data_IF_710019999758
#
_entry.id   IF_710019999758
#
_cell.length_a   1.000
_cell.length_b   1.000
_cell.length_c   1.000
_cell.angle_alpha   90.00
_cell.angle_beta   90.00
_cell.angle_gamma   90.00
#
_symmetry.space_group_name_H-M   'P 1'
#
loop_
_entity.id
_entity.type
_entity.pdbx_description
1 polymer ?
#
# COMPACT_ATOMS: atom_id res chain seq x y z
N UNK A 1 -3.63 -15.10 12.27
CA UNK A 1 -4.17 -15.66 11.14
C UNK A 1 -5.17 -16.99 11.57
N UNK A 2 -5.31 -17.19 12.74
CA UNK A 2 -6.54 -18.52 13.13
C UNK A 2 -7.55 -18.09 12.97
N UNK A 3 -7.93 -16.77 13.42
CA UNK A 3 -9.47 -16.11 12.61
C UNK A 3 -9.78 -16.83 11.06
N UNK A 4 -8.95 -16.35 10.23
CA UNK A 4 -8.63 -15.39 9.16
C UNK A 4 -9.09 -17.52 9.15
N UNK A 5 -8.02 -18.46 9.58
CA UNK A 5 -8.22 -19.82 9.09
C UNK A 5 -9.27 -20.51 9.09
N UNK A 6 -10.07 -20.01 10.49
CA UNK A 6 -11.15 -20.85 11.26
C UNK A 6 -12.23 -19.47 10.47
N UNK A 7 -12.71 -18.76 9.72
CA UNK A 7 -13.63 -18.16 9.59
C UNK A 7 -13.75 -17.81 7.75
N UNK A 8 -12.83 -18.12 6.71
CA UNK A 8 -12.54 -17.99 5.39
C UNK A 8 -13.66 -18.74 4.54
N UNK A 9 -14.16 -19.83 5.14
CA UNK A 9 -14.75 -20.42 4.38
C UNK A 9 -16.82 -20.78 4.21
N UNK A 10 -16.54 -19.45 5.26
CA UNK A 10 -18.15 -19.21 5.45
C UNK A 10 -18.79 -18.49 5.16
N UNK A 11 -19.46 -18.44 4.23
CA UNK A 11 -20.21 -17.33 2.97
C UNK A 11 -20.79 -16.37 4.33
N UNK A 12 -21.05 -16.53 4.92
CA UNK A 12 -21.67 -15.60 6.45
C UNK A 12 -20.38 -14.52 6.32
N UNK A 13 -19.28 -14.35 6.84
CA UNK A 13 -18.72 -13.76 7.05
C UNK A 13 -18.12 -12.82 6.18
N UNK A 14 -17.32 -11.68 7.06
CA UNK A 14 -17.39 -10.46 5.88
C UNK A 14 -15.75 -10.37 6.19
N UNK A 15 -14.43 -10.09 5.58
CA UNK A 15 -13.43 -9.45 5.86
C UNK A 15 -13.10 -8.13 5.24
N UNK A 16 -12.72 -7.01 6.13
CA UNK A 16 -12.64 -5.76 6.14
C UNK A 16 -11.34 -5.65 5.82
N UNK A 17 -10.91 -4.86 4.57
CA UNK A 17 -9.27 -4.35 4.51
C UNK A 17 -9.30 -2.64 5.08
N UNK A 18 -9.17 -2.15 6.19
CA UNK A 18 -8.77 -0.86 6.26
C UNK A 18 -8.11 0.11 6.24
N UNK A 19 -6.73 -0.66 5.12
CA UNK A 19 -5.48 -0.01 4.90
C UNK A 19 -4.86 -0.47 4.47
N UNK A 20 -3.58 0.05 3.05
CA UNK A 20 -3.31 -0.62 2.15
C UNK A 20 -2.22 -2.26 2.49
N UNK A 21 -2.76 -2.26 1.42
CA UNK A 21 -2.19 -4.20 1.56
C UNK A 21 -0.83 -4.02 0.99
N UNK A 22 -0.05 -4.00 1.18
CA UNK A 22 1.54 -4.19 0.16
C UNK A 22 1.82 -5.24 -0.52
N UNK A 23 2.39 -5.05 -1.66
CA UNK A 23 2.29 -6.43 -2.56
C UNK A 23 3.12 -7.37 -1.65
N UNK A 24 3.28 -8.57 -1.98
CA UNK A 24 3.83 -9.78 -1.67
C UNK A 24 2.38 -10.37 -0.47
N UNK A 25 2.36 -10.14 0.27
CA UNK A 25 1.37 -9.72 1.10
C UNK A 25 0.17 -10.81 0.73
N UNK A 26 -0.27 -11.77 1.88
CA UNK A 26 -1.35 -12.33 1.69
C UNK A 26 -2.81 -11.11 1.30
N UNK A 27 -3.03 -10.61 2.33
CA UNK A 27 -4.10 -9.54 2.14
C UNK A 27 -3.98 -8.69 0.90
N UNK A 28 -2.90 -8.64 0.21
CA UNK A 28 -3.00 -8.04 -1.17
C UNK A 28 -3.63 -9.45 -2.22
N UNK A 29 -3.07 -10.36 -1.91
CA UNK A 29 -3.50 -11.60 -2.89
C UNK A 29 -5.11 -11.85 -2.68
N UNK A 30 -5.72 -11.51 -1.37
CA UNK A 30 -7.00 -12.08 -1.51
C UNK A 30 -8.08 -10.11 -2.09
N UNK A 31 -7.45 -9.01 -1.94
CA UNK A 31 -7.70 -8.14 -2.30
C UNK A 31 -7.95 -8.12 -3.48
N UNK A 32 -6.94 -8.82 -4.15
CA UNK A 32 -7.12 -9.07 -6.13
C UNK A 32 -8.13 -10.02 -6.17
N UNK A 33 -8.67 -10.59 -5.50
CA UNK A 33 -10.30 -11.43 -5.54
C UNK A 33 -9.12 -12.88 -5.68
N UNK A 34 -8.50 -13.39 -5.28
CA UNK A 34 -7.81 -14.61 -5.24
C UNK A 34 -9.00 -15.72 -3.94
N UNK A 35 -9.11 -16.67 -4.61
CA UNK A 35 -9.80 -17.30 -4.03
C UNK A 35 -9.20 -19.05 -3.46
N UNK A 36 -7.94 -18.75 -3.57
CA UNK A 36 -7.50 -19.79 -2.77
C UNK A 36 -6.48 -19.57 -2.74
N UNK A 37 -5.92 -19.31 -0.92
CA UNK A 37 -4.62 -19.16 -0.13
C UNK A 37 -4.29 -20.36 0.27
N UNK A 38 -2.27 -20.01 -0.39
CA UNK A 38 -1.78 -21.03 0.32
C UNK A 38 -1.38 -21.16 1.66
N UNK A 39 -1.50 -21.38 2.88
CA UNK A 39 -1.47 -21.51 4.53
C UNK A 39 -0.39 -22.37 4.63
N UNK A 40 0.27 -22.14 5.42
CA UNK A 40 1.11 -23.09 6.43
C UNK A 40 0.16 -24.01 7.36
N UNK A 41 0.26 -25.23 7.13
CA UNK A 41 -0.83 -25.90 8.03
C UNK A 41 -0.06 -26.45 9.22
N UNK A 42 -0.76 -27.15 10.44
CA UNK A 42 0.11 -27.24 11.31
C UNK A 42 1.02 -28.15 11.67
N UNK A 43 0.90 -29.21 11.14
CA UNK A 43 2.05 -30.25 10.19
C UNK A 43 3.14 -29.82 9.18
N UNK A 44 3.46 -28.33 9.08
CA UNK A 44 4.18 -28.05 8.71
C UNK A 44 4.04 -28.42 6.73
N UNK A 45 3.08 -28.92 6.26
CA UNK A 45 2.37 -28.75 5.05
C UNK A 45 1.98 -27.60 4.38
N UNK A 46 1.50 -27.14 3.42
CA UNK A 46 0.88 -26.16 2.57
C UNK A 46 -0.37 -26.77 2.38
N UNK A 47 -1.66 -25.94 3.12
CA UNK A 47 -2.87 -26.05 2.78
C UNK A 47 -3.63 -25.35 1.98
N UNK A 48 -4.56 -25.41 1.32
CA UNK A 48 -5.20 -24.27 0.34
C UNK A 48 -6.51 -24.36 1.35
N UNK A 49 -6.42 -22.68 1.59
CA UNK A 49 -8.23 -21.94 1.92
C UNK A 49 -8.72 -21.63 0.91
N UNK A 50 -9.99 -22.51 1.07
CA UNK A 50 -10.96 -21.63 0.09
C UNK A 50 -11.49 -20.44 0.66
N UNK A 51 -11.78 -18.95 -0.12
CA UNK A 51 -12.21 -17.54 0.35
C UNK A 51 -13.68 -17.99 -0.31
N UNK A 52 -14.54 -18.62 0.68
CA UNK A 52 -16.19 -17.83 0.55
C UNK A 52 -16.51 -16.95 0.88
N UNK A 53 -16.31 -16.33 2.00
CA UNK A 53 -16.50 -14.98 2.51
C UNK A 53 -16.25 -13.79 1.94
N UNK A 54 -16.88 -12.62 2.59
CA UNK A 54 -17.50 -11.58 1.51
C UNK A 54 -16.25 -10.65 1.68
N UNK A 55 -15.34 -10.05 0.63
CA UNK A 55 -14.15 -8.99 0.62
C UNK A 55 -14.76 -7.41 0.17
N UNK A 56 -14.34 -7.00 1.28
CA UNK A 56 -14.96 -5.38 1.34
C UNK A 56 -13.25 -4.71 1.76
N UNK A 57 -13.37 -3.66 0.97
CA UNK A 57 -12.21 -3.00 0.93
C UNK A 57 -12.75 -1.47 1.36
N UNK A 58 -12.57 -0.87 2.72
CA UNK A 58 -12.96 0.63 3.27
C UNK A 58 -11.90 1.19 3.40
N UNK A 59 -11.42 2.29 1.91
CA UNK A 59 -10.30 2.95 1.73
C UNK A 59 -10.45 4.61 2.29
N UNK A 60 -10.09 4.77 4.04
CA UNK A 60 -10.71 5.85 4.65
C UNK A 60 -9.65 6.21 6.04
N UNK A 61 -9.52 4.54 6.38
CA UNK A 61 -8.72 4.74 7.96
C UNK A 61 -7.44 4.37 7.65
N UNK A 62 -6.38 4.36 6.88
CA UNK A 62 -5.42 4.09 6.51
C UNK A 62 -4.50 4.79 7.33
N UNK A 63 -5.04 6.14 8.04
CA UNK A 63 -3.61 6.86 8.95
C UNK A 63 -2.69 7.14 7.68
N UNK A 64 -2.91 7.14 6.26
CA UNK A 64 -1.76 8.09 5.42
C UNK A 64 -2.39 8.95 4.33
N UNK A 65 -1.76 10.16 4.01
CA UNK A 65 -2.27 10.82 3.34
C UNK A 65 -3.06 10.51 1.95
N UNK A 66 -3.93 10.48 1.57
CA UNK A 66 -4.18 10.70 0.27
C UNK A 66 -3.18 11.01 -1.15
N UNK A 67 -3.67 10.88 -1.97
CA UNK A 67 -2.84 11.51 -3.37
C UNK A 67 -2.82 13.10 -3.47
N UNK A 68 -4.12 13.41 -2.89
CA UNK A 68 -4.92 15.07 -2.89
C UNK A 68 -4.09 15.61 -1.37
N UNK A 69 -4.50 15.11 -0.61
CA UNK A 69 -3.47 15.89 0.30
C UNK A 69 -2.05 15.53 0.38
N UNK A 70 -1.24 14.56 -0.31
CA UNK A 70 0.18 14.69 -0.32
C UNK A 70 0.75 15.38 -1.30
N UNK A 71 -0.07 16.23 -2.26
CA UNK A 71 0.24 17.73 -3.30
C UNK A 71 -0.26 18.79 -2.55
N UNK A 72 -1.22 19.08 -1.46
CA UNK A 72 -1.51 19.78 -0.63
C UNK A 72 -0.34 20.29 0.13
N UNK A 73 -0.40 19.12 0.71
CA UNK A 73 1.20 19.35 1.53
C UNK A 73 1.84 19.52 1.32
N UNK A 74 2.92 19.54 -0.28
CA UNK A 74 3.80 20.19 -0.69
C UNK A 74 3.87 21.36 -1.30
N UNK A 75 2.53 21.64 -1.39
CA UNK A 75 1.70 23.44 -2.03
C UNK A 75 1.81 24.03 -0.44
N UNK A 76 1.36 23.56 0.86
CA UNK A 76 1.28 24.69 1.76
C UNK A 76 2.92 24.54 2.92
N UNK A 77 3.52 24.00 2.20
CA UNK A 77 5.13 23.60 2.82
C UNK A 77 5.45 25.14 2.88
N UNK A 78 5.73 25.65 4.52
CA UNK A 78 6.64 26.89 4.69
C UNK A 78 7.59 26.81 5.45
N UNK A 79 9.18 27.41 5.11
CA UNK A 79 9.51 27.69 4.03
C UNK A 79 9.24 26.61 2.64
N UNK A 80 9.00 27.23 1.74
CA UNK A 80 9.39 26.35 0.14
C UNK A 80 10.44 26.11 0.26
N UNK A 81 10.02 24.23 0.01
CA UNK A 81 11.86 23.64 -0.17
C UNK A 81 11.95 23.47 -1.55
N UNK A 82 13.13 23.72 -1.49
CA UNK A 82 14.13 23.78 -3.10
C UNK A 82 14.19 22.15 -3.74
N UNK A 83 14.08 21.49 -2.68
CA UNK A 83 14.16 20.02 -3.40
C UNK A 83 13.17 19.30 -2.60
N UNK A 84 12.49 18.45 -3.27
CA UNK A 84 11.82 17.43 -2.78
C UNK A 84 11.90 15.79 -3.12
N UNK A 85 12.33 14.72 -2.31
CA UNK A 85 12.39 13.77 -2.22
C UNK A 85 11.32 12.72 -2.06
N UNK A 86 10.65 11.33 -2.76
CA UNK A 86 9.62 10.52 -2.30
C UNK A 86 10.38 9.51 -2.28
N UNK A 87 9.73 8.57 -1.47
CA UNK A 87 10.05 7.36 -0.92
C UNK A 87 8.81 6.68 0.16
N UNK A 88 8.94 5.93 0.49
CA UNK A 88 7.86 5.08 1.38
C UNK A 88 6.32 4.53 0.42
N UNK A 89 6.92 3.91 -0.53
CA UNK A 89 5.43 3.88 -1.43
C UNK A 89 6.29 2.51 -2.74
N UNK A 90 4.78 2.23 -3.25
CA UNK A 90 4.99 1.24 -4.42
C UNK A 90 5.90 1.97 -5.54
N UNK A 91 6.88 1.68 -6.77
CA UNK A 91 7.60 1.90 -7.30
C UNK A 91 7.25 2.90 -8.18
N UNK A 92 6.33 3.25 -8.76
CA UNK A 92 5.20 3.50 -9.85
C UNK A 92 5.09 4.47 -8.86
N UNK A 93 4.31 4.59 -7.48
CA UNK A 93 3.65 5.84 -6.70
C UNK A 93 4.39 6.59 -6.10
N UNK A 94 5.52 6.33 -6.12
CA UNK A 94 7.03 7.56 -5.94
C UNK A 94 7.43 8.30 -7.21
N UNK A 95 7.52 7.65 -8.27
CA UNK A 95 7.56 8.13 -9.74
C UNK A 95 6.55 8.69 -10.12
N UNK A 96 5.41 8.75 -9.82
CA UNK A 96 4.15 9.63 -10.35
C UNK A 96 4.19 10.86 -9.56
N UNK A 97 4.12 10.60 -8.02
CA UNK A 97 4.21 11.77 -7.41
C UNK A 97 5.32 12.90 -7.40
N UNK A 98 6.36 12.05 -7.76
CA UNK A 98 7.49 12.92 -7.94
C UNK A 98 7.32 13.60 -9.10
N UNK A 99 6.63 13.35 -10.24
CA UNK A 99 6.88 13.74 -11.53
C UNK A 99 5.81 14.81 -11.34
N UNK A 100 4.84 14.09 -10.89
CA UNK A 100 3.23 15.47 -10.23
C UNK A 100 3.63 16.38 -9.73
N UNK A 101 4.60 16.41 -8.34
CA UNK A 101 5.10 17.82 -7.76
C UNK A 101 5.85 18.81 -9.03
N UNK A 102 7.06 18.10 -9.23
CA UNK A 102 7.60 18.89 -10.27
C UNK A 102 6.77 19.43 -11.42
N UNK A 103 5.88 18.58 -12.22
CA UNK A 103 4.92 19.64 -12.78
C UNK A 103 3.73 20.58 -12.28
N UNK A 104 3.05 20.47 -11.48
CA UNK A 104 2.54 21.38 -10.89
C UNK A 104 3.55 22.59 -10.06
N UNK A 105 4.42 22.32 -9.37
CA UNK A 105 4.82 23.27 -8.28
C UNK A 105 6.17 23.24 -8.59
N UNK A 106 6.54 23.17 -10.35
CA UNK A 106 8.11 23.36 -10.65
C UNK A 106 9.34 23.50 -9.27
N UNK A 107 8.79 22.35 -8.38
CA UNK A 107 10.42 22.18 -7.62
C UNK A 107 10.78 20.95 -7.72
N UNK A 108 12.61 21.26 -7.66
CA UNK A 108 13.28 19.43 -8.33
C UNK A 108 12.55 18.48 -7.36
N UNK A 109 12.35 17.80 -7.80
CA UNK A 109 11.49 16.31 -7.32
C UNK A 109 12.15 14.92 -7.71
N UNK A 110 12.25 13.90 -6.86
CA UNK A 110 12.56 12.29 -7.39
C UNK A 110 12.70 11.78 -6.46
N UNK A 111 12.32 10.56 -7.05
CA UNK A 111 11.76 9.10 -6.50
C UNK A 111 13.30 8.56 -5.83
N UNK A 112 13.47 8.11 -4.96
CA UNK A 112 14.35 7.58 -4.27
C UNK A 112 14.87 6.11 -4.58
N UNK A 113 16.07 6.02 -4.56
CA UNK A 113 16.85 4.61 -5.40
C UNK A 113 16.97 4.14 -3.53
N UNK A 114 16.67 2.55 -3.37
CA UNK A 114 18.06 1.99 -2.10
C UNK A 114 18.96 2.19 -2.56
N UNK A 115 20.42 2.20 -1.25
CA UNK A 115 21.81 2.30 -1.51
C UNK A 115 22.07 3.41 -2.77
N UNK A 116 21.40 4.07 -2.85
CA UNK A 116 21.34 5.50 -3.70
C UNK A 116 21.72 6.85 -2.90
N UNK A 117 22.72 7.81 -2.99
CA UNK A 117 23.26 8.38 -2.28
C UNK A 117 22.69 10.15 -3.02
N UNK A 118 22.61 10.74 -2.36
CA UNK A 118 22.16 12.12 -2.55
C UNK A 118 22.97 13.12 -1.88
N UNK A 119 23.44 14.00 -2.82
CA UNK A 119 24.43 15.37 -2.45
C UNK A 119 23.55 16.36 -1.94
N UNK A 120 23.72 16.95 -0.57
CA UNK A 120 22.22 18.12 -0.66
C UNK A 120 23.18 19.46 -0.35
N UNK A 121 24.75 19.16 -0.16
CA UNK A 121 25.64 20.27 0.11
C UNK A 121 26.58 19.96 -0.18
#
# INVERSE_FOLDING_TARGET
MDYFKAFAEDQRNTLVFVGYQADGTIGRRIQKGWKEIPMTGRNGSTEMLKMNMEVQVVDGFSGHSDRRQLMEYVKRMQPRPERVFTEHGDEKACVDLASSVYKKLKIETRALTNLETVRLL
#
